data_IF_706360135833
#
_entry.id   IF_706360135833
#
_cell.length_a   1.000
_cell.length_b   1.000
_cell.length_c   1.000
_cell.angle_alpha   90.00
_cell.angle_beta   90.00
_cell.angle_gamma   90.00
#
_symmetry.space_group_name_H-M   'P 1'
#
loop_
_entity.id
_entity.type
_entity.pdbx_description
1 polymer ?
#
# COMPACT_ATOMS: atom_id res chain seq x y z
N UNK A 1 7.45 -5.53 -15.05
CA UNK A 1 7.21 -5.39 -12.98
C UNK A 1 6.55 -4.55 -12.84
N UNK A 2 7.06 -2.86 -13.60
CA UNK A 2 6.22 -1.55 -13.02
C UNK A 2 4.83 -1.50 -12.69
N UNK A 3 3.99 -2.40 -13.61
CA UNK A 3 2.54 -2.21 -13.45
C UNK A 3 2.19 -2.96 -12.34
N UNK A 4 2.73 -4.04 -11.69
CA UNK A 4 2.61 -4.83 -10.21
C UNK A 4 1.91 -4.38 -9.32
N UNK A 5 2.29 -2.84 -8.99
CA UNK A 5 2.03 -1.65 -8.15
C UNK A 5 0.25 -1.73 -8.08
N UNK A 6 -0.24 -1.74 -9.18
CA UNK A 6 -1.51 -1.20 -9.82
C UNK A 6 -2.64 -2.87 -10.00
N UNK A 7 -1.69 -3.73 -9.78
CA UNK A 7 -2.51 -4.92 -9.75
C UNK A 7 -4.04 -5.09 -8.56
N UNK A 8 -3.40 -4.80 -7.66
CA UNK A 8 -4.91 -4.81 -6.28
C UNK A 8 -5.52 -3.44 -6.75
N UNK A 9 -5.26 -2.34 -7.69
CA UNK A 9 -6.72 -1.63 -8.21
C UNK A 9 -7.21 -2.53 -9.29
N UNK A 10 -6.40 -3.09 -9.85
CA UNK A 10 -7.20 -4.08 -11.11
C UNK A 10 -8.01 -5.32 -10.35
N UNK A 11 -7.76 -5.46 -9.81
CA UNK A 11 -8.33 -6.99 -9.39
C UNK A 11 -9.31 -6.07 -8.50
N UNK A 12 -9.94 -4.94 -7.81
CA UNK A 12 -11.03 -4.96 -7.67
C UNK A 12 -12.04 -4.24 -8.39
N UNK A 13 -11.29 -3.51 -10.09
CA UNK A 13 -11.70 -3.04 -11.10
C UNK A 13 -12.74 -4.54 -11.59
N UNK A 14 -11.65 -5.51 -11.81
CA UNK A 14 -11.73 -6.60 -12.14
C UNK A 14 -13.26 -7.73 -11.82
N UNK A 15 -13.41 -7.59 -10.69
CA UNK A 15 -13.92 -8.22 -9.88
C UNK A 15 -15.56 -7.41 -9.86
N UNK A 16 -15.58 -6.16 -9.72
CA UNK A 16 -16.53 -5.24 -9.79
C UNK A 16 -17.08 -5.55 -11.15
N UNK A 17 -16.10 -5.42 -12.20
CA UNK A 17 -16.66 -5.88 -13.92
C UNK A 17 -17.55 -7.36 -13.93
N UNK A 18 -16.67 -8.00 -12.82
CA UNK A 18 -16.83 -9.46 -13.79
C UNK A 18 -18.26 -10.22 -12.03
N UNK A 19 -18.91 -9.04 -11.06
CA UNK A 19 -19.21 -9.60 -10.27
C UNK A 19 -20.54 -10.57 -10.57
N UNK A 20 -21.16 -10.32 -11.82
CA UNK A 20 -22.30 -11.19 -12.34
C UNK A 20 -21.88 -11.84 -13.43
N UNK A 21 -21.51 -13.08 -13.71
CA UNK A 21 -21.50 -14.04 -14.38
C UNK A 21 -22.50 -14.54 -14.82
N UNK A 22 -22.03 -13.78 -16.22
CA UNK A 22 -23.74 -14.55 -17.22
C UNK A 22 -23.16 -15.50 -17.97
N UNK A 23 -24.26 -16.27 -18.00
CA UNK A 23 -24.27 -17.44 -18.77
C UNK A 23 -23.53 -17.04 -20.80
N UNK A 24 -23.68 -16.29 -21.19
CA UNK A 24 -23.34 -15.44 -22.31
C UNK A 24 -21.84 -16.00 -22.72
N UNK A 25 -21.08 -16.48 -21.65
CA UNK A 25 -19.62 -16.29 -21.89
C UNK A 25 -19.49 -17.99 -21.79
N UNK A 26 -20.64 -18.69 -21.95
CA UNK A 26 -20.49 -20.29 -21.37
C UNK A 26 -19.67 -21.25 -22.76
N UNK A 27 -19.98 -20.69 -24.27
CA UNK A 27 -20.18 -21.18 -25.37
C UNK A 27 -18.43 -20.55 -25.50
N UNK A 28 -17.80 -19.90 -25.64
CA UNK A 28 -16.29 -19.59 -25.87
C UNK A 28 -15.97 -20.14 -24.25
N UNK A 29 -16.07 -20.25 -23.26
CA UNK A 29 -15.63 -21.27 -22.28
C UNK A 29 -15.33 -22.81 -22.08
N UNK A 30 -16.59 -22.87 -23.55
CA UNK A 30 -16.41 -24.63 -23.61
C UNK A 30 -15.19 -24.77 -24.46
N UNK A 31 -15.24 -23.85 -25.83
CA UNK A 31 -14.58 -24.14 -26.72
C UNK A 31 -13.12 -24.51 -26.29
N UNK A 32 -12.54 -23.36 -25.63
CA UNK A 32 -11.14 -23.34 -24.60
C UNK A 32 -11.21 -24.32 -23.69
N UNK A 33 -12.41 -24.79 -23.18
CA UNK A 33 -11.62 -25.92 -21.87
C UNK A 33 -11.53 -27.26 -23.11
N UNK A 34 -12.35 -27.18 -23.45
CA UNK A 34 -11.97 -28.73 -25.02
C UNK A 34 -10.39 -28.13 -25.46
N UNK A 35 -9.94 -27.22 -25.90
CA UNK A 35 -8.78 -27.14 -26.97
C UNK A 35 -7.64 -27.81 -25.26
N UNK A 36 -7.80 -27.12 -24.11
CA UNK A 36 -7.08 -27.06 -22.87
C UNK A 36 -7.28 -28.61 -22.69
N UNK A 37 -8.35 -29.66 -22.83
CA UNK A 37 -8.35 -31.01 -22.19
C UNK A 37 -8.36 -30.55 -20.77
N UNK A 38 -9.26 -29.82 -19.97
CA UNK A 38 -9.12 -29.79 -18.51
C UNK A 38 -10.85 -29.63 -18.25
N UNK A 39 -10.78 -30.03 -17.01
CA UNK A 39 -11.82 -30.03 -16.42
C UNK A 39 -12.60 -28.81 -16.28
N UNK A 40 -13.70 -28.85 -16.77
CA UNK A 40 -14.51 -27.66 -17.37
C UNK A 40 -15.18 -26.95 -15.92
N UNK A 41 -15.49 -28.25 -15.25
CA UNK A 41 -15.78 -27.55 -13.39
C UNK A 41 -15.29 -26.63 -13.15
N UNK A 42 -13.99 -26.57 -12.75
CA UNK A 42 -12.77 -25.85 -12.25
C UNK A 42 -12.66 -25.00 -13.28
N UNK A 43 -12.81 -24.95 -14.57
CA UNK A 43 -12.08 -23.97 -15.24
C UNK A 43 -13.16 -22.68 -15.89
N UNK A 44 -14.31 -23.14 -16.16
CA UNK A 44 -16.03 -22.47 -16.47
C UNK A 44 -15.42 -21.59 -15.74
N UNK A 45 -15.72 -20.65 -14.56
CA UNK A 45 -15.67 -19.90 -13.47
C UNK A 45 -14.49 -18.53 -13.75
N UNK A 46 -13.26 -19.07 -13.57
CA UNK A 46 -12.09 -18.35 -14.27
C UNK A 46 -12.05 -17.46 -15.83
N UNK A 47 -12.36 -18.66 -16.58
CA UNK A 47 -12.24 -18.47 -17.87
C UNK A 47 -13.56 -17.46 -18.20
N UNK A 48 -15.09 -17.32 -17.42
CA UNK A 48 -15.95 -16.18 -17.68
C UNK A 48 -15.75 -15.08 -17.16
N UNK A 49 -14.66 -15.12 -15.94
CA UNK A 49 -14.60 -13.86 -15.27
C UNK A 49 -13.56 -13.47 -16.60
N UNK A 50 -12.43 -14.30 -16.87
CA UNK A 50 -11.43 -13.44 -18.03
C UNK A 50 -12.27 -13.07 -19.04
N UNK A 51 -13.09 -13.87 -19.31
CA UNK A 51 -13.78 -13.16 -20.73
C UNK A 51 -14.38 -11.70 -20.83
N UNK A 52 -15.30 -12.40 -19.73
CA UNK A 52 -16.09 -11.09 -19.42
C UNK A 52 -15.29 -9.09 -19.32
N UNK A 53 -14.04 -9.56 -18.51
CA UNK A 53 -13.30 -8.64 -18.50
C UNK A 53 -12.67 -7.89 -19.90
N UNK A 54 -11.79 -9.08 -20.47
CA UNK A 54 -11.30 -8.82 -21.60
C UNK A 54 -12.69 -7.85 -22.81
N UNK A 55 -14.10 -8.08 -22.67
CA UNK A 55 -14.81 -7.86 -23.48
C UNK A 55 -15.30 -6.13 -22.55
N UNK A 56 -15.31 -6.35 -21.25
CA UNK A 56 -15.70 -5.09 -20.69
C UNK A 56 -14.18 -3.98 -20.86
N UNK A 57 -13.07 -4.14 -21.25
CA UNK A 57 -12.01 -3.64 -21.95
C UNK A 57 -11.70 -3.17 -23.23
N UNK A 58 -13.02 -3.86 -24.00
CA UNK A 58 -12.69 -3.32 -25.46
C UNK A 58 -14.11 -2.40 -25.65
N UNK A 59 -15.15 -2.43 -25.35
CA UNK A 59 -16.39 -1.87 -24.71
C UNK A 59 -15.93 -0.39 -23.75
N UNK A 60 -15.14 -0.21 -23.55
CA UNK A 60 -14.50 1.06 -22.38
C UNK A 60 -13.68 1.74 -23.71
N UNK A 61 -14.02 2.99 -24.07
CA UNK A 61 -12.96 3.51 -24.50
C UNK A 61 -11.80 3.75 -24.53
N UNK A 62 -10.77 3.69 -25.16
CA UNK A 62 -9.50 2.71 -24.63
C UNK A 62 -8.80 4.05 -24.09
N UNK A 63 -8.58 3.37 -22.63
CA UNK A 63 -8.12 4.66 -21.73
C UNK A 63 -6.56 4.44 -21.60
N UNK A 64 -5.90 5.24 -21.21
CA UNK A 64 -4.41 5.61 -20.88
C UNK A 64 -3.66 4.57 -19.91
N UNK A 65 -4.70 3.49 -19.02
CA UNK A 65 -4.49 2.77 -18.47
C UNK A 65 -4.86 1.45 -18.89
N UNK A 66 -5.17 0.95 -19.98
CA UNK A 66 -5.36 -0.21 -20.82
C UNK A 66 -4.45 -0.91 -20.94
N UNK A 67 -3.14 -0.42 -21.25
CA UNK A 67 -1.74 -1.33 -20.90
C UNK A 67 -1.35 -2.27 -19.74
N UNK A 68 -1.70 -1.38 -18.54
CA UNK A 68 -1.01 -2.31 -17.43
C UNK A 68 -2.57 -3.12 -17.01
N UNK A 69 -4.01 -2.69 -17.33
CA UNK A 69 -4.88 -3.64 -17.29
C UNK A 69 -4.70 -4.82 -17.70
N UNK A 70 -4.19 -4.65 -18.94
CA UNK A 70 -4.19 -5.89 -19.77
C UNK A 70 -2.74 -6.89 -19.65
N UNK A 71 -1.85 -6.43 -18.84
CA UNK A 71 -0.58 -7.15 -18.06
C UNK A 71 -1.34 -7.56 -16.76
N UNK A 72 -2.13 -6.99 -15.95
CA UNK A 72 -3.36 -8.00 -15.11
C UNK A 72 -3.60 -8.99 -15.63
N UNK A 73 -4.44 -8.81 -16.53
CA UNK A 73 -4.96 -10.17 -17.16
C UNK A 73 -4.11 -11.03 -17.84
N UNK A 74 -2.89 -10.77 -18.06
CA UNK A 74 -2.15 -11.50 -19.07
C UNK A 74 -1.61 -12.47 -17.21
N UNK A 75 -1.24 -11.57 -15.95
CA UNK A 75 -1.17 -12.41 -14.90
C UNK A 75 -1.90 -13.18 -14.52
N UNK A 76 -3.42 -12.89 -14.28
CA UNK A 76 -4.55 -13.92 -14.31
C UNK A 76 -4.55 -15.21 -14.98
N UNK A 77 -4.49 -15.20 -17.18
CA UNK A 77 -4.56 -16.05 -17.07
C UNK A 77 -3.08 -17.20 -16.95
N UNK A 78 -1.91 -16.36 -16.47
CA UNK A 78 -1.17 -17.44 -16.30
C UNK A 78 -0.94 -18.04 -14.73
N UNK A 79 -1.85 -17.52 -14.11
CA UNK A 79 -2.37 -17.70 -12.63
C UNK A 79 -3.22 -19.06 -12.58
N UNK A 80 -3.99 -18.65 -13.89
CA UNK A 80 -5.24 -19.56 -13.88
C UNK A 80 -4.57 -21.05 -14.47
N UNK A 81 -3.63 -21.25 -15.62
CA UNK A 81 -2.96 -21.74 -16.34
C UNK A 81 -2.22 -22.98 -15.36
N UNK A 82 -1.49 -21.75 -14.23
CA UNK A 82 -0.66 -23.29 -13.09
C UNK A 82 -1.55 -24.02 -12.50
N UNK A 83 -2.69 -23.70 -12.12
CA UNK A 83 -3.49 -24.43 -11.31
C UNK A 83 -3.91 -25.75 -12.19
N UNK A 84 -4.06 -25.62 -13.57
CA UNK A 84 -4.81 -26.54 -14.38
C UNK A 84 -3.83 -27.95 -14.08
N UNK A 85 -4.54 -29.27 -13.36
CA UNK A 85 -3.85 -30.19 -13.34
C UNK A 85 -4.09 -30.99 -14.50
N UNK A 86 -3.86 -32.34 -14.46
CA UNK A 86 -4.32 -33.68 -15.66
C UNK A 86 -4.61 -33.54 -17.26
N UNK A 87 -3.85 -32.21 -17.78
CA UNK A 87 -3.90 -31.99 -18.44
C UNK A 87 -2.88 -32.87 -19.51
N UNK A 88 -2.61 -32.84 -20.82
CA UNK A 88 -1.51 -33.59 -21.37
C UNK A 88 -0.39 -32.46 -21.85
N UNK A 89 -1.10 -31.04 -21.56
CA UNK A 89 -0.02 -30.27 -22.48
C UNK A 89 1.05 -29.08 -20.84
N UNK A 90 2.11 -28.96 -21.12
CA UNK A 90 2.37 -28.20 -20.31
C UNK A 90 2.37 -26.28 -20.37
N UNK A 91 2.14 -25.97 -18.64
CA UNK A 91 1.70 -24.58 -19.07
C UNK A 91 2.01 -23.44 -20.09
N UNK A 92 3.11 -23.25 -20.88
CA UNK A 92 3.43 -22.50 -22.04
C UNK A 92 2.45 -23.14 -23.40
N UNK A 93 2.12 -24.20 -23.22
CA UNK A 93 1.34 -24.56 -24.43
C UNK A 93 -0.05 -24.40 -24.44
N UNK A 94 -0.24 -25.10 -22.82
CA UNK A 94 -1.96 -24.51 -22.48
C UNK A 94 -2.32 -22.85 -22.53
N UNK A 95 -1.09 -22.00 -21.48
CA UNK A 95 -1.33 -20.12 -22.21
C UNK A 95 -1.58 -19.91 -23.38
N UNK A 96 -0.63 -20.50 -24.73
CA UNK A 96 -0.79 -20.44 -25.82
C UNK A 96 -1.82 -21.13 -26.77
N UNK A 97 -2.72 -22.32 -26.52
CA UNK A 97 -3.42 -22.33 -26.76
C UNK A 97 -5.01 -21.49 -26.42
N UNK A 98 -4.86 -21.01 -25.26
CA UNK A 98 -6.17 -20.42 -24.73
C UNK A 98 -6.20 -18.97 -25.68
N UNK A 99 -4.36 -18.35 -25.66
CA UNK A 99 -4.83 -17.06 -26.31
C UNK A 99 -4.81 -17.46 -27.58
N UNK A 100 -5.23 -18.45 -28.25
CA UNK A 100 -4.94 -19.02 -29.73
C UNK A 100 -6.18 -18.64 -29.96
N UNK A 101 -7.38 -19.27 -29.02
CA UNK A 101 -8.72 -19.49 -28.95
C UNK A 101 -9.42 -17.95 -29.29
N UNK A 102 -9.13 -16.84 -28.42
CA UNK A 102 -9.13 -15.69 -28.35
C UNK A 102 -9.30 -14.70 -29.34
N UNK A 103 -7.84 -15.43 -30.25
CA UNK A 103 -7.44 -15.11 -31.24
C UNK A 103 -8.45 -15.23 -32.72
N UNK A 104 -8.92 -16.60 -32.35
CA UNK A 104 -9.99 -16.84 -33.50
C UNK A 104 -11.12 -16.61 -33.81
N UNK A 105 -11.56 -15.47 -32.55
CA UNK A 105 -12.75 -14.73 -32.87
C UNK A 105 -12.18 -13.61 -33.71
N UNK A 106 -14.14 -13.34 -34.50
CA UNK A 106 -13.83 -11.96 -35.61
C UNK A 106 -14.00 -10.91 -34.99
N UNK A 107 -14.26 -10.87 -34.16
CA UNK A 107 -14.29 -9.27 -32.56
C UNK A 107 -13.42 -9.56 -31.27
N UNK A 108 -11.86 -10.01 -31.76
CA UNK A 108 -10.73 -10.44 -31.47
C UNK A 108 -10.96 -9.99 -29.64
N UNK A 109 -11.03 -10.36 -28.42
CA UNK A 109 -10.98 -9.97 -27.33
C UNK A 109 -9.22 -9.83 -27.26
N UNK A 110 -8.14 -10.32 -27.90
CA UNK A 110 -6.87 -10.20 -27.94
C UNK A 110 -6.32 -8.59 -28.65
N UNK A 111 -6.81 -8.47 -29.26
CA UNK A 111 -6.95 -6.99 -30.55
C UNK A 111 -6.39 -5.35 -29.21
N UNK A 112 -7.18 -5.55 -27.53
CA UNK A 112 -7.12 -4.80 -26.70
C UNK A 112 -5.83 -4.69 -25.80
N UNK A 113 -5.47 -5.98 -25.74
CA UNK A 113 -4.26 -6.44 -25.01
C UNK A 113 -2.78 -6.71 -25.79
N UNK A 114 -3.11 -6.91 -27.62
CA UNK A 114 -2.14 -7.44 -28.06
C UNK A 114 -0.96 -8.02 -27.54
N UNK A 115 0.54 -7.45 -28.16
CA UNK A 115 1.38 -7.55 -27.23
C UNK A 115 1.72 -7.95 -25.66
N UNK A 116 0.59 -7.52 -24.82
CA UNK A 116 0.82 -7.79 -23.39
C UNK A 116 0.45 -8.81 -22.94
N UNK A 117 0.15 -9.95 -23.97
CA UNK A 117 -0.49 -10.87 -23.44
C UNK A 117 0.51 -12.38 -23.90
N UNK A 118 1.72 -12.81 -23.14
CA UNK A 118 2.51 -13.83 -23.14
C UNK A 118 2.51 -14.69 -22.20
N UNK A 119 2.78 -15.63 -22.11
CA UNK A 119 3.82 -16.86 -21.09
C UNK A 119 4.56 -16.36 -20.74
N UNK A 120 4.77 -16.50 -19.10
CA UNK A 120 5.40 -16.07 -17.84
C UNK A 120 5.70 -17.42 -17.50
N UNK A 121 7.41 -17.33 -17.61
CA UNK A 121 8.27 -18.68 -17.32
C UNK A 121 8.23 -18.16 -15.44
N UNK A 122 8.58 -20.00 -14.58
CA UNK A 122 8.00 -20.10 -13.70
C UNK A 122 8.42 -18.44 -12.51
N UNK A 123 9.95 -18.53 -13.15
CA UNK A 123 10.81 -17.44 -12.54
C UNK A 123 10.36 -16.77 -11.84
N UNK A 124 10.09 -15.47 -13.22
CA UNK A 124 9.39 -14.46 -13.78
C UNK A 124 7.91 -14.25 -12.58
N UNK A 125 6.91 -15.63 -12.94
CA UNK A 125 5.82 -15.53 -12.40
C UNK A 125 6.04 -15.17 -11.15
N UNK A 126 7.07 -16.42 -9.82
CA UNK A 126 6.88 -16.32 -8.93
C UNK A 126 7.25 -14.64 -8.68
N UNK A 127 8.22 -14.18 -8.89
CA UNK A 127 8.99 -12.60 -8.47
C UNK A 127 7.36 -11.62 -8.98
N UNK A 128 6.72 -11.57 -9.92
CA UNK A 128 5.55 -11.20 -10.22
C UNK A 128 4.66 -10.92 -8.71
N UNK A 129 4.15 -12.53 -8.54
CA UNK A 129 3.47 -13.29 -7.69
C UNK A 129 3.53 -12.96 -6.29
N UNK A 130 5.40 -12.93 -6.16
CA UNK A 130 4.96 -12.13 -4.38
C UNK A 130 5.49 -10.94 -4.37
N UNK A 131 5.45 -10.32 -5.43
CA UNK A 131 5.79 -8.67 -5.50
C UNK A 131 4.40 -8.40 -5.50
N UNK A 132 3.31 -8.86 -6.56
CA UNK A 132 1.79 -8.38 -5.97
C UNK A 132 1.14 -9.01 -4.63
N UNK A 133 1.83 -10.11 -4.37
CA UNK A 133 0.61 -10.32 -2.80
C UNK A 133 1.94 -9.68 -1.64
N UNK A 134 2.34 -9.08 -1.64
CA UNK A 134 3.29 -8.00 -1.06
C UNK A 134 2.62 -6.77 -0.52
N UNK A 135 2.49 -6.27 -2.09
CA UNK A 135 1.17 -5.11 -2.39
C UNK A 135 -0.02 -5.74 -1.97
N UNK A 136 -0.75 -6.23 -2.34
CA UNK A 136 -1.75 -6.34 -1.22
C UNK A 136 -2.37 -7.09 -0.07
N UNK A 137 -1.27 -7.48 0.19
CA UNK A 137 -1.45 -8.09 1.82
C UNK A 137 -0.92 -6.61 2.33
N UNK A 138 -0.09 -5.49 2.04
CA UNK A 138 0.22 -4.22 2.67
C UNK A 138 -1.21 -3.43 2.82
N UNK A 139 -1.41 -3.54 1.31
CA UNK A 139 -2.53 -2.26 1.00
C UNK A 139 -3.84 -3.39 1.88
N UNK A 140 -4.41 -4.33 2.14
CA UNK A 140 -5.53 -4.51 3.14
C UNK A 140 -4.91 -4.59 4.42
N UNK A 141 -3.97 -4.17 4.87
CA UNK A 141 -3.83 -4.24 6.23
C UNK A 141 -3.39 -2.99 6.94
N UNK A 142 -3.11 -1.66 5.47
CA UNK A 142 -3.42 -0.36 5.99
C UNK A 142 -4.59 0.21 6.09
N UNK A 143 -5.67 -0.41 5.05
CA UNK A 143 -7.19 -0.01 4.88
C UNK A 143 -7.64 -0.80 5.92
N UNK A 144 -7.74 -1.80 6.29
CA UNK A 144 -8.82 -2.46 7.22
C UNK A 144 -8.46 -1.34 8.88
N UNK A 145 -9.32 -0.81 9.07
CA UNK A 145 -10.00 -0.03 10.52
C UNK A 145 -10.00 -0.75 11.61
N UNK A 146 -9.21 -0.98 12.25
CA UNK A 146 -9.40 -1.53 13.66
C UNK A 146 -7.98 -1.23 14.82
N UNK A 147 -8.29 -0.65 15.70
CA UNK A 147 -7.23 -1.28 16.87
C UNK A 147 -6.33 -2.63 17.12
N UNK A 148 -5.79 -2.80 16.38
CA UNK A 148 -4.74 -3.96 16.58
C UNK A 148 -4.14 -3.45 17.61
N UNK A 149 -4.21 -3.74 18.71
CA UNK A 149 -3.43 -4.18 20.06
C UNK A 149 -2.53 -5.44 19.52
N UNK A 150 -1.97 -5.83 18.89
CA UNK A 150 -1.42 -6.89 18.78
C UNK A 150 0.00 -6.59 18.53
N UNK A 151 0.65 -6.98 19.85
CA UNK A 151 1.96 -6.81 20.11
C UNK A 151 3.21 -7.52 19.11
N UNK A 152 2.85 -8.09 18.06
CA UNK A 152 3.62 -9.18 17.46
C UNK A 152 3.08 -8.63 16.03
N UNK A 153 3.67 -7.78 15.40
CA UNK A 153 3.83 -7.35 13.93
C UNK A 153 3.36 -8.65 12.73
N UNK A 154 2.42 -10.12 13.10
CA UNK A 154 3.39 -10.71 12.86
C UNK A 154 2.98 -11.17 11.42
N UNK A 155 1.45 -10.66 10.62
CA UNK A 155 1.67 -10.12 8.68
C UNK A 155 1.93 -9.79 8.38
N UNK A 156 2.70 -8.84 8.96
CA UNK A 156 3.63 -7.82 8.27
C UNK A 156 5.27 -8.34 8.25
N UNK A 157 5.64 -9.13 8.83
CA UNK A 157 7.24 -9.91 9.19
C UNK A 157 6.93 -10.74 8.24
N UNK A 158 6.02 -11.27 7.35
CA UNK A 158 6.10 -12.22 6.05
C UNK A 158 5.86 -11.51 5.29
N UNK A 159 6.00 -10.17 5.13
CA UNK A 159 6.25 -9.13 3.72
C UNK A 159 7.53 -8.35 4.16
N UNK A 160 8.12 -7.99 5.20
CA UNK A 160 9.58 -7.71 5.30
C UNK A 160 10.65 -9.18 5.11
N UNK A 161 10.30 -10.45 5.16
CA UNK A 161 10.75 -11.40 5.05
C UNK A 161 10.88 -11.75 3.89
N UNK A 162 9.75 -11.89 2.73
CA UNK A 162 9.92 -11.95 1.54
C UNK A 162 10.81 -10.61 0.38
N UNK A 163 10.52 -9.59 1.50
CA UNK A 163 11.42 -8.35 0.94
C UNK A 163 12.91 -8.57 0.81
N UNK A 164 13.26 -9.41 1.93
CA UNK A 164 14.91 -9.26 2.48
C UNK A 164 15.44 -10.59 1.79
N UNK A 165 14.36 -11.40 1.52
CA UNK A 165 14.69 -12.38 0.57
C UNK A 165 15.27 -12.34 -0.73
N UNK A 166 14.85 -11.27 -1.41
CA UNK A 166 15.36 -11.35 -2.88
C UNK A 166 17.05 -10.15 -1.93
N UNK A 167 17.26 -9.85 -0.71
CA UNK A 167 18.52 -8.97 -1.54
C UNK A 167 19.78 -9.51 -1.93
N UNK A 168 20.22 -10.88 -2.00
CA UNK A 168 21.08 -11.50 -2.93
C UNK A 168 21.01 -11.15 -3.83
N UNK A 169 19.64 -11.82 -4.70
CA UNK A 169 19.69 -11.45 -6.10
C UNK A 169 19.56 -9.97 -6.57
N UNK A 170 19.02 -8.78 -5.53
CA UNK A 170 19.20 -7.14 -6.33
C UNK A 170 20.93 -6.56 -5.56
N UNK A 171 21.51 -7.26 -4.57
CA UNK A 171 22.64 -7.01 -4.63
C UNK A 171 23.97 -7.52 -5.52
N UNK A 172 23.70 -8.50 -6.17
CA UNK A 172 24.29 -8.94 -7.17
C UNK A 172 24.09 -8.34 -8.92
N UNK A 173 23.19 -7.72 -8.47
CA UNK A 173 22.55 -6.99 -9.83
C UNK A 173 21.54 -7.59 -10.97
N UNK A 174 21.54 -8.95 -10.53
CA UNK A 174 20.54 -10.07 -11.16
C UNK A 174 19.12 -9.26 -11.34
N UNK A 175 18.21 -9.16 -12.30
CA UNK A 175 16.96 -9.16 -12.63
C UNK A 175 16.53 -7.42 -12.33
N UNK A 176 17.18 -6.44 -12.82
CA UNK A 176 17.39 -5.29 -12.57
C UNK A 176 15.89 -4.47 -12.35
N UNK A 177 15.07 -5.13 -13.22
CA UNK A 177 13.84 -4.64 -13.60
C UNK A 177 12.53 -4.94 -12.17
N UNK A 178 13.36 -6.39 -11.70
CA UNK A 178 12.37 -6.72 -10.62
C UNK A 178 12.81 -5.84 -9.14
N UNK A 179 13.84 -5.86 -9.29
CA UNK A 179 14.92 -5.26 -8.05
C UNK A 179 14.06 -3.57 -8.26
N UNK A 180 14.10 -2.78 -9.17
CA UNK A 180 13.65 -1.81 -9.29
C UNK A 180 11.92 -1.62 -8.86
N UNK A 181 11.22 -2.61 -9.11
CA UNK A 181 9.95 -2.59 -9.08
C UNK A 181 10.07 -3.02 -6.99
N UNK A 182 11.04 -3.44 -6.84
CA UNK A 182 10.85 -4.34 -5.43
C UNK A 182 11.29 -3.03 -4.46
N UNK A 183 11.82 -2.09 -4.84
CA UNK A 183 12.96 -0.67 -4.41
C UNK A 183 11.39 0.50 -4.19
N UNK A 184 10.42 0.02 -5.51
CA UNK A 184 9.27 0.56 -6.02
C UNK A 184 8.28 0.93 -4.44
N UNK A 185 7.90 -0.97 -4.58
CA UNK A 185 7.80 -1.27 -2.93
C UNK A 185 8.00 -0.71 -1.35
N UNK A 186 9.25 -0.74 -1.85
CA UNK A 186 9.89 0.18 -0.44
C UNK A 186 9.27 1.20 -0.48
N UNK A 187 9.34 2.07 -1.15
CA UNK A 187 9.20 3.61 -1.65
C UNK A 187 7.48 3.42 -1.14
N UNK A 188 6.88 2.82 -1.51
CA UNK A 188 4.88 2.85 -1.07
C UNK A 188 5.17 2.63 0.19
N UNK A 189 5.68 1.65 0.78
CA UNK A 189 5.55 0.69 2.12
C UNK A 189 6.05 1.69 2.81
N UNK A 190 7.28 2.45 3.11
CA UNK A 190 7.63 3.59 3.77
C UNK A 190 7.02 4.60 3.67
N UNK A 191 5.93 5.19 2.36
CA UNK A 191 5.00 6.23 2.56
C UNK A 191 3.79 6.36 3.15
N UNK A 192 3.42 5.07 3.76
CA UNK A 192 2.55 4.53 4.61
C UNK A 192 2.78 3.91 6.20
N UNK A 193 4.12 4.20 6.38
CA UNK A 193 4.60 3.78 7.73
C UNK A 193 4.04 4.35 9.03
N UNK A 194 3.45 5.16 9.09
CA UNK A 194 2.35 6.34 9.75
C UNK A 194 1.06 5.16 10.27
N UNK A 195 0.53 5.01 9.01
CA UNK A 195 -0.42 3.43 9.43
C UNK A 195 0.11 2.43 9.77
N UNK A 196 1.10 1.87 9.60
CA UNK A 196 1.44 0.46 10.51
C UNK A 196 1.77 0.93 11.81
N UNK A 197 2.46 1.84 12.26
CA UNK A 197 2.92 2.22 13.55
C UNK A 197 1.74 2.59 14.07
N UNK A 198 0.95 2.88 13.99
CA UNK A 198 -0.49 3.25 14.80
C UNK A 198 -1.23 1.51 14.71
N UNK A 199 -0.52 0.78 14.12
CA UNK A 199 -1.53 -0.61 14.49
C UNK A 199 -0.57 -1.31 15.13
N UNK A 200 0.75 -1.04 15.11
CA UNK A 200 1.86 -2.36 15.53
C UNK A 200 3.14 -1.57 16.17
N UNK A 201 3.59 -1.93 17.41
CA UNK A 201 4.20 -1.48 18.10
C UNK A 201 5.73 -2.17 17.76
N UNK A 202 6.63 -1.99 16.63
CA UNK A 202 7.65 -3.44 16.39
C UNK A 202 8.86 -2.37 15.91
N UNK A 203 10.34 -2.64 16.20
CA UNK A 203 11.21 -2.58 15.65
C UNK A 203 11.86 -2.54 14.64
N UNK A 204 11.33 -3.70 13.79
CA UNK A 204 11.62 -3.82 12.74
C UNK A 204 10.35 -3.85 11.44
N UNK A 205 10.30 -2.56 11.26
CA UNK A 205 9.39 -2.22 10.19
C UNK A 205 9.36 -0.97 9.03
N UNK A 206 10.91 -0.90 9.67
CA UNK A 206 11.39 0.14 8.49
C UNK A 206 12.38 -1.46 7.18
N UNK A 207 12.49 -1.06 5.85
CA UNK A 207 12.66 -1.57 4.93
C UNK A 207 13.86 -0.58 4.34
N UNK A 208 15.35 -1.58 4.44
CA UNK A 208 16.70 -1.01 3.85
C UNK A 208 16.40 -1.03 2.32
N UNK A 209 16.85 0.20 1.61
CA UNK A 209 17.45 -0.06 0.25
C UNK A 209 18.48 -1.45 -0.10
N UNK A 210 18.35 -1.94 -1.09
CA UNK A 210 19.19 -3.30 -1.87
C UNK A 210 20.37 -2.29 -2.16
N UNK A 211 19.86 -0.86 -2.92
CA UNK A 211 20.90 0.04 -3.40
C UNK A 211 22.18 0.33 -2.87
N UNK A 212 22.35 0.67 -1.46
CA UNK A 212 23.34 1.28 -0.72
C UNK A 212 24.38 0.05 -0.76
N UNK A 213 23.95 -1.30 -0.99
CA UNK A 213 25.24 -2.05 -1.05
C UNK A 213 26.26 -2.21 -2.43
N UNK A 214 25.47 -1.39 -3.37
CA UNK A 214 26.03 -1.21 -4.69
C UNK A 214 27.26 0.35 -5.03
N UNK A 215 27.35 1.05 -3.65
CA UNK A 215 28.58 2.05 -3.09
C UNK A 215 29.54 1.78 -2.85
N UNK A 216 30.11 0.16 -2.50
CA UNK A 216 31.21 -0.29 -2.28
C UNK A 216 31.88 -0.81 -3.60
N UNK A 217 31.32 -0.68 -4.30
CA UNK A 217 32.21 -1.54 -5.79
C UNK A 217 31.99 -0.86 -6.91
N UNK A 218 33.18 -0.54 -7.39
CA UNK A 218 33.52 -0.29 -8.29
C UNK A 218 32.46 0.93 -9.82
N UNK A 219 32.79 1.78 -10.42
CA UNK A 219 32.20 2.74 -11.57
C UNK A 219 31.63 2.00 -12.20
N UNK A 220 30.30 2.67 -13.43
CA UNK A 220 29.60 2.50 -14.30
C UNK A 220 29.22 4.04 -14.46
N UNK A 221 29.97 4.94 -15.18
CA UNK A 221 29.34 5.60 -16.68
C UNK A 221 28.66 4.99 -17.45
N UNK A 222 27.14 5.18 -17.71
CA UNK A 222 26.94 5.82 -19.10
C UNK A 222 25.33 5.94 -18.75
N UNK A 223 25.00 6.73 -19.45
CA UNK A 223 23.90 7.15 -19.88
C UNK A 223 22.37 5.95 -19.77
N UNK A 224 21.34 6.52 -18.72
CA UNK A 224 20.13 6.77 -19.19
C UNK A 224 19.28 7.68 -18.26
N UNK A 225 18.66 8.05 -19.22
CA UNK A 225 18.03 9.45 -19.62
C UNK A 225 17.18 9.06 -18.15
N UNK A 226 17.05 9.52 -17.38
CA UNK A 226 16.29 9.93 -16.21
C UNK A 226 14.80 10.51 -16.20
N UNK A 227 14.14 9.99 -17.35
CA UNK A 227 12.90 10.68 -16.93
C UNK A 227 11.76 10.16 -16.21
N UNK A 228 11.34 11.37 -15.92
CA UNK A 228 10.36 11.37 -14.64
C UNK A 228 9.00 11.17 -15.06
N UNK A 229 8.35 10.75 -16.08
CA UNK A 229 6.55 10.53 -16.02
C UNK A 229 6.17 11.24 -14.49
N UNK A 230 5.96 12.66 -14.81
CA UNK A 230 4.95 13.03 -13.31
C UNK A 230 3.34 12.46 -13.59
N UNK A 231 3.54 11.31 -13.57
CA UNK A 231 2.29 10.76 -13.53
C UNK A 231 1.70 10.58 -11.78
N UNK A 232 0.57 11.78 -11.42
CA UNK A 232 0.26 11.89 -10.22
C UNK A 232 -0.23 10.08 -9.38
N UNK A 233 0.69 9.67 -8.38
CA UNK A 233 1.07 8.59 -8.32
C UNK A 233 -0.19 8.19 -7.29
N UNK A 234 -1.61 8.53 -7.46
CA UNK A 234 -2.40 7.87 -6.42
C UNK A 234 -2.57 6.59 -6.72
N UNK A 235 -2.35 5.04 -5.78
CA UNK A 235 -2.52 3.85 -6.48
C UNK A 235 -3.45 3.68 -5.90
N UNK A 236 -4.77 3.90 -5.04
CA UNK A 236 -5.64 3.67 -4.39
C UNK A 236 -7.10 4.44 -5.00
N UNK A 237 -7.28 5.18 -6.01
CA UNK A 237 -8.50 5.93 -6.76
C UNK A 237 -8.91 6.96 -5.25
N UNK A 238 -8.08 7.02 -4.57
CA UNK A 238 -8.70 8.29 -3.05
C UNK A 238 -8.90 9.78 -3.53
N UNK A 239 -9.75 9.55 -4.98
CA UNK A 239 -10.07 10.86 -5.27
C UNK A 239 -11.05 11.73 -4.44
N UNK A 240 -12.20 10.44 -3.40
CA UNK A 240 -13.01 10.94 -2.46
C UNK A 240 -12.49 10.98 -1.26
N UNK A 241 -11.52 10.96 -0.69
CA UNK A 241 -10.56 10.92 0.71
C UNK A 241 -10.00 12.40 0.65
N UNK A 242 -9.59 12.57 -0.13
CA UNK A 242 -8.63 14.01 -0.09
C UNK A 242 -9.31 14.90 -0.48
N UNK A 243 -10.39 15.36 -1.06
CA UNK A 243 -11.60 15.83 -1.59
C UNK A 243 -12.42 16.62 0.03
N UNK A 244 -12.94 15.26 0.99
CA UNK A 244 -13.41 15.55 1.84
C UNK A 244 -12.82 15.96 2.97
N UNK A 245 -11.23 15.37 2.82
CA UNK A 245 -10.40 16.53 4.14
C UNK A 245 -10.00 17.58 3.57
N UNK A 246 -9.99 18.02 2.39
CA UNK A 246 -9.71 19.70 2.00
C UNK A 246 -10.96 20.13 2.36
N UNK A 247 -12.16 19.86 2.39
CA UNK A 247 -13.36 19.85 2.54
C UNK A 247 -14.05 20.22 3.82
N UNK A 248 -13.45 19.25 4.39
CA UNK A 248 -13.68 19.25 6.03
C UNK A 248 -13.09 20.05 6.58
N UNK A 249 -11.50 20.84 6.40
CA UNK A 249 -10.77 21.76 6.38
C UNK A 249 -11.25 23.18 5.90
N UNK A 250 -11.66 23.07 4.57
CA UNK A 250 -11.81 24.72 3.99
C UNK A 250 -13.19 24.80 4.76
N UNK A 251 -14.06 24.11 5.09
CA UNK A 251 -15.36 24.40 6.19
C UNK A 251 -15.33 24.95 7.51
N UNK A 252 -13.65 24.52 8.36
CA UNK A 252 -13.52 24.91 9.37
C UNK A 252 -13.16 26.45 9.55
N UNK A 253 -12.12 26.29 8.34
CA UNK A 253 -11.52 27.83 7.86
C UNK A 253 -12.66 29.07 7.67
N UNK A 254 -13.60 28.60 6.81
CA UNK A 254 -14.14 29.90 6.47
C UNK A 254 -15.20 29.91 8.09
N UNK A 255 -15.62 28.72 8.18
CA UNK A 255 -16.82 28.88 9.79
C UNK A 255 -15.65 29.98 10.54
N UNK A 256 -14.24 29.12 11.01
CA UNK A 256 -13.85 30.06 12.27
C UNK A 256 -13.54 31.86 11.29
N UNK A 257 -13.32 31.71 10.35
CA UNK A 257 -13.59 33.06 9.77
C UNK A 257 -14.75 34.14 10.22
N UNK A 258 -15.92 33.39 9.67
CA UNK A 258 -16.84 34.03 10.04
C UNK A 258 -17.03 34.28 11.27
N UNK A 259 -16.87 33.28 12.75
CA UNK A 259 -17.05 33.75 13.80
C UNK A 259 -15.97 34.97 14.19
N UNK A 260 -14.92 34.97 13.90
CA UNK A 260 -13.93 36.28 13.99
C UNK A 260 -14.50 37.80 13.10
N UNK A 261 -15.40 37.43 12.15
CA UNK A 261 -16.23 38.46 11.55
C UNK A 261 -17.02 38.81 12.72
N UNK A 262 -17.82 38.14 12.80
CA UNK A 262 -18.93 38.29 14.15
C UNK A 262 -18.44 38.47 15.56
N UNK A 263 -17.48 38.57 15.86
CA UNK A 263 -16.79 38.48 16.76
C UNK A 263 -16.26 40.03 16.70
N UNK A 264 -15.99 40.52 15.63
CA UNK A 264 -15.28 42.20 15.18
C UNK A 264 -15.91 43.27 15.01
N UNK A 265 -17.74 42.24 14.41
CA UNK A 265 -18.08 43.15 13.60
C UNK A 265 -19.93 43.62 14.30
N UNK A 266 -20.55 42.52 14.99
CA UNK A 266 -21.44 42.28 15.92
C UNK A 266 -21.20 42.63 17.60
N UNK A 267 -22.33 43.27 17.76
CA UNK A 267 -22.91 43.65 18.83
C UNK A 267 -22.23 42.43 20.21
N UNK A 268 -21.98 40.99 19.70
CA UNK A 268 -22.22 40.49 20.49
C UNK A 268 -20.47 40.10 20.76
N UNK A 269 -19.53 40.46 19.73
CA UNK A 269 -17.97 41.00 20.85
C UNK A 269 -18.06 41.85 21.80
N UNK A 270 -18.63 43.02 21.94
CA UNK A 270 -18.96 43.84 23.16
C UNK A 270 -19.43 42.78 24.56
N UNK A 271 -19.77 42.05 24.07
CA UNK A 271 -20.98 41.37 25.72
C UNK A 271 -20.38 40.12 25.38
N UNK A 272 -19.30 39.54 24.84
CA UNK A 272 -17.98 38.05 25.07
C UNK A 272 -17.37 38.63 25.36
N UNK A 273 -16.31 39.68 25.30
CA UNK A 273 -14.88 40.32 25.79
C UNK A 273 -14.53 40.53 26.95
N UNK A 274 -15.77 40.78 28.12
CA UNK A 274 -15.91 41.16 29.15
C UNK A 274 -15.56 39.26 30.03
N UNK A 275 -16.50 38.50 29.53
CA UNK A 275 -16.60 37.28 29.77
C UNK A 275 -15.45 36.38 29.13
N UNK A 276 -14.71 36.60 28.39
CA UNK A 276 -13.51 36.00 27.99
C UNK A 276 -12.62 36.14 28.88
N UNK A 277 -12.77 37.56 29.27
CA UNK A 277 -10.90 37.98 29.83
C UNK A 277 -11.40 37.62 31.63
N UNK A 278 -12.45 37.58 31.80
CA UNK A 278 -12.73 36.58 33.66
C UNK A 278 -12.16 35.49 33.58
N UNK A 279 -12.64 35.08 32.18
CA UNK A 279 -11.85 33.27 32.11
C UNK A 279 -10.66 33.04 31.99
N UNK A 280 -9.71 34.13 31.68
CA UNK A 280 -8.40 34.13 31.09
C UNK A 280 -8.03 34.65 32.69
N UNK A 281 -8.45 35.37 33.23
CA UNK A 281 -7.81 35.95 34.66
C UNK A 281 -8.13 34.82 35.69
N UNK A 282 -9.00 33.46 35.20
CA UNK A 282 -9.18 32.99 36.28
C UNK A 282 -8.03 31.72 36.18
N UNK A 283 -8.13 31.60 34.44
CA UNK A 283 -7.12 30.92 34.37
C UNK A 283 -5.57 31.14 34.63
N UNK A 284 -5.14 32.26 34.77
CA UNK A 284 -4.33 32.96 34.99
C UNK A 284 -4.01 32.87 36.29
N UNK A 285 -5.08 32.74 37.61
CA UNK A 285 -4.96 32.70 38.78
C UNK A 285 -4.89 31.30 38.82
N UNK A 286 -5.51 30.31 38.47
CA UNK A 286 -5.05 28.80 38.46
C UNK A 286 -3.72 28.22 37.89
N UNK A 287 -3.51 29.44 36.89
CA UNK A 287 -1.88 28.81 36.75
C UNK A 287 -0.62 29.37 38.21
N UNK A 288 -0.74 30.48 38.39
CA UNK A 288 0.25 30.99 39.12
C UNK A 288 -0.02 30.05 40.70
N UNK A 289 -1.38 29.80 41.33
CA UNK A 289 -1.39 28.37 41.92
C UNK A 289 -1.11 27.23 41.89
N UNK A 290 -0.90 26.63 40.18
CA UNK A 290 0.03 25.27 40.40
C UNK A 290 1.41 25.50 40.10
N UNK A 291 1.74 26.74 39.92
CA UNK A 291 3.42 26.90 40.29
C UNK A 291 3.75 27.36 41.31
N UNK A 292 2.94 27.91 42.46
CA UNK A 292 3.37 28.06 43.73
C UNK A 292 3.31 26.18 44.39
N UNK A 293 2.53 25.71 44.23
CA UNK A 293 2.15 24.47 44.53
C UNK A 293 3.33 23.47 43.84
N UNK A 294 3.68 23.29 42.75
CA UNK A 294 5.00 22.55 42.35
C UNK A 294 6.09 23.61 43.07
N UNK A 295 6.19 24.41 43.47
CA UNK A 295 7.92 25.24 44.33
C UNK A 295 8.11 24.65 45.71
N UNK A 296 6.68 24.58 46.30
CA UNK A 296 6.73 23.78 47.56
C UNK A 296 7.15 22.25 47.56
N UNK A 297 6.27 21.57 46.67
CA UNK A 297 6.93 20.12 46.53
C UNK A 297 8.03 19.70 46.11
N UNK A 298 8.76 20.60 45.22
CA UNK A 298 10.35 21.06 45.02
C UNK A 298 11.17 21.00 46.41
N UNK A 299 10.70 21.66 47.16
CA UNK A 299 11.13 22.24 48.70
C UNK A 299 11.15 20.87 49.44
N UNK A 300 10.40 20.04 49.21
CA UNK A 300 10.15 18.70 50.49
C UNK A 300 10.89 17.87 50.08
N UNK A 301 11.32 17.55 48.73
CA UNK A 301 12.06 16.43 47.74
C UNK A 301 13.36 16.86 48.21
N UNK A 302 13.76 18.07 48.05
CA UNK A 302 15.30 18.62 48.63
C UNK A 302 15.77 18.14 49.79
N UNK A 303 14.28 18.24 50.69
CA UNK A 303 14.98 18.41 52.42
C UNK A 303 14.77 16.63 52.91
N UNK A 304 14.33 15.72 52.20
CA UNK A 304 14.21 14.70 52.22
C UNK A 304 15.28 13.48 51.95
N UNK A 305 16.03 14.36 50.73
CA UNK A 305 17.38 13.48 49.91
C UNK A 305 18.24 13.77 51.06
N UNK A 306 18.58 15.45 51.42
CA UNK A 306 19.38 15.87 52.75
C UNK A 306 19.28 14.91 53.70
N UNK A 307 18.50 14.73 54.12
CA UNK A 307 18.53 13.72 55.38
C UNK A 307 18.72 12.68 55.22
N UNK A 308 18.97 11.75 54.00
CA UNK A 308 19.40 10.61 53.68
C UNK A 308 20.86 10.13 53.19
N UNK A 309 21.76 11.74 53.19
CA UNK A 309 23.22 11.53 52.62
C UNK A 309 24.23 11.11 53.97
N UNK A 310 23.14 11.25 55.33
CA UNK A 310 24.18 11.83 56.64
C UNK A 310 24.81 10.52 57.14
N UNK A 311 25.23 9.70 56.52
CA UNK A 311 26.15 8.39 57.28
C UNK A 311 27.50 8.57 57.06
N UNK A 312 28.20 8.79 58.38
CA UNK A 312 29.51 9.23 58.64
C UNK A 312 29.91 7.45 59.16
N UNK A 313 30.87 7.70 57.59
CA UNK A 313 32.48 6.70 57.81
C UNK A 313 33.46 7.00 58.94
N UNK A 314 33.56 6.27 59.91
CA UNK A 314 34.82 6.32 60.69
C UNK A 314 35.48 5.42 60.09
N UNK A 315 37.05 5.65 59.65
CA UNK A 315 38.03 5.48 59.21
C UNK A 315 39.20 4.99 60.59
N UNK A 316 39.02 3.86 60.73
CA UNK A 316 40.44 2.65 61.44
C UNK A 316 41.41 3.16 60.87
N UNK A 317 42.18 4.04 61.31
CA UNK A 317 43.55 3.95 61.46
C UNK A 317 44.29 2.91 62.01
N UNK A 318 45.56 1.88 61.55
CA UNK A 318 46.23 0.86 61.97
C UNK A 318 47.46 1.67 62.18
N UNK A 319 48.40 1.56 63.19
CA UNK A 319 49.75 1.64 63.53
C UNK A 319 49.95 0.57 64.56
#
# INVERSE_FOLDING_TARGET
>A
YSAVSYFTKYENDFDGATKNTDDLYNGVCKIISDSLKVDESKFMTPCKKITMYLKYLKDETTTVDTPKKCKYINYRINDEVKKLENTPYGHSELYSKWIAEYRSNPEDMSTICGENMEHVNDIMFKKVQDLYNMYHKYNKYITTSGSSNTTECTEFTACVNLYYSYQSICTMGDSQDFCNALESFRHYYQSYIASVLDKCIGTHISLKSFQMWRENGLDRLDDGSFVYEDDDWNPFGLQYIGTNIFITFSTIILLSFFFFILYKFTPFGYWLRPRIQNRIKIFKKIYEEKIKLRHNIGHEETDSLNKSIGMKYHSVRNS
#
